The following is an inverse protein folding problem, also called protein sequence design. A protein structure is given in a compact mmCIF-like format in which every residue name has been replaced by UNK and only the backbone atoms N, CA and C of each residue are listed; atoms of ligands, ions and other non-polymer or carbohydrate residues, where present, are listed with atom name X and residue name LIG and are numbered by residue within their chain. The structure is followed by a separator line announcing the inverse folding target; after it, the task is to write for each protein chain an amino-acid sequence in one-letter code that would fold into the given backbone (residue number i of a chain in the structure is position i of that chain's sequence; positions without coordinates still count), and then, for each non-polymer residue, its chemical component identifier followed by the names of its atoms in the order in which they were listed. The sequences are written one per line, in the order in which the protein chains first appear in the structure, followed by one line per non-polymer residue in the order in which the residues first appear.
data_IF_559135011591
#
_entry.id   IF_559135011591
#
_cell.length_a   1.000
_cell.length_b   1.000
_cell.length_c   1.000
_cell.angle_alpha   90.00
_cell.angle_beta   90.00
_cell.angle_gamma   90.00
#
_symmetry.space_group_name_H-M   'P 1'
#
loop_
_entity.id
_entity.type
_entity.pdbx_description
1 polymer ?
#
# COMPACT_ATOMS: atom_id res chain seq x y z
N UNK A 1 -24.02 -8.02 -33.73
CA UNK A 1 -23.37 -6.98 -33.40
C UNK A 1 -22.72 -7.60 -31.74
N UNK A 2 -21.81 -8.41 -31.92
CA UNK A 2 -21.01 -9.10 -30.41
C UNK A 2 -20.02 -8.11 -29.85
N UNK A 3 -20.03 -8.15 -29.00
CA UNK A 3 -19.52 -7.18 -27.83
C UNK A 3 -17.84 -7.21 -27.49
N UNK A 4 -18.01 -5.55 -27.62
CA UNK A 4 -16.13 -5.38 -27.44
C UNK A 4 -15.56 -6.21 -26.24
N UNK A 5 -15.07 -7.39 -26.69
CA UNK A 5 -14.18 -8.02 -25.81
C UNK A 5 -12.73 -7.15 -25.97
N UNK A 6 -13.27 -5.96 -24.84
CA UNK A 6 -11.52 -5.23 -24.20
C UNK A 6 -10.85 -6.23 -23.54
N UNK A 7 -10.08 -6.97 -24.29
CA UNK A 7 -9.14 -7.64 -23.82
C UNK A 7 -8.30 -6.95 -22.73
N UNK A 8 -8.82 -7.05 -21.63
CA UNK A 8 -7.60 -6.37 -20.31
C UNK A 8 -6.65 -7.71 -20.66
N UNK A 9 -5.68 -7.07 -21.17
CA UNK A 9 -4.20 -8.07 -20.89
C UNK A 9 -3.87 -8.47 -19.68
N UNK A 10 -4.61 -9.18 -19.47
CA UNK A 10 -4.20 -9.73 -17.82
C UNK A 10 -2.13 -9.21 -17.74
N UNK A 11 -1.68 -8.66 -16.85
CA UNK A 11 -0.75 -8.37 -16.73
C UNK A 11 -0.21 -9.87 -16.12
N UNK A 12 1.14 -10.03 -16.68
CA UNK A 12 1.88 -11.40 -16.35
C UNK A 12 2.30 -11.27 -15.27
N UNK A 13 2.43 -12.00 -14.23
CA UNK A 13 2.89 -12.04 -12.88
C UNK A 13 3.72 -11.30 -12.32
N UNK A 14 5.22 -11.56 -13.21
CA UNK A 14 6.11 -11.06 -13.38
C UNK A 14 6.26 -9.40 -13.43
N UNK A 15 5.17 -8.58 -14.12
CA UNK A 15 4.47 -7.16 -14.37
C UNK A 15 4.10 -6.42 -13.54
N UNK A 16 3.54 -7.31 -12.55
CA UNK A 16 2.34 -6.91 -11.08
C UNK A 16 4.07 -6.72 -10.24
N UNK A 17 5.20 -7.23 -10.21
CA UNK A 17 6.28 -7.72 -9.17
C UNK A 17 6.89 -6.25 -9.44
N UNK A 18 6.97 -5.42 -10.47
CA UNK A 18 7.94 -4.47 -10.88
C UNK A 18 7.33 -3.41 -10.93
N UNK A 19 6.27 -3.50 -12.39
CA UNK A 19 5.74 -2.66 -12.85
C UNK A 19 5.49 -1.24 -11.64
N UNK A 20 5.17 0.04 -12.53
CA UNK A 20 4.90 1.53 -11.97
C UNK A 20 3.48 1.27 -11.95
N UNK A 21 2.70 0.43 -12.77
CA UNK A 21 0.93 0.59 -12.97
C UNK A 21 0.40 0.84 -11.61
N UNK A 22 -0.79 1.74 -11.85
CA UNK A 22 -1.31 1.52 -10.45
C UNK A 22 -1.72 0.40 -10.17
N UNK A 23 -2.16 -0.67 -11.18
CA UNK A 23 -2.69 -2.01 -10.77
C UNK A 23 -1.28 -2.65 -10.34
N UNK A 24 -0.31 -2.79 -10.98
CA UNK A 24 0.79 -3.60 -9.86
C UNK A 24 0.69 -2.90 -8.75
N UNK A 25 0.99 -1.41 -8.42
CA UNK A 25 0.60 -1.09 -7.17
C UNK A 25 0.31 -1.76 -6.19
N UNK A 26 -0.87 -1.30 -6.23
CA UNK A 26 -2.30 -2.32 -5.68
C UNK A 26 -1.96 -3.76 -5.02
N UNK A 27 -1.61 -4.70 -6.36
CA UNK A 27 -1.69 -5.59 -6.11
C UNK A 27 -0.32 -6.06 -5.34
N UNK A 28 0.71 -5.50 -5.21
CA UNK A 28 1.62 -5.35 -4.37
C UNK A 28 1.44 -4.96 -2.46
N UNK A 29 0.52 -4.11 -2.69
CA UNK A 29 -0.25 -3.59 -0.99
C UNK A 29 -0.93 -5.00 -0.83
N UNK A 30 -1.71 -5.38 -1.70
CA UNK A 30 -2.58 -6.15 -1.65
C UNK A 30 -1.52 -7.60 -0.98
N UNK A 31 -0.67 -7.95 -1.51
CA UNK A 31 0.30 -8.98 -1.21
C UNK A 31 1.17 -8.93 0.12
N UNK A 32 1.70 -7.45 0.20
CA UNK A 32 2.01 -7.05 2.06
C UNK A 32 0.96 -7.05 3.12
N UNK A 33 -0.27 -6.75 2.87
CA UNK A 33 -1.38 -7.14 3.53
C UNK A 33 -1.26 -8.84 4.25
N UNK A 34 -1.27 -9.44 3.15
CA UNK A 34 -1.58 -10.67 3.33
C UNK A 34 -0.56 -11.63 4.24
N UNK A 35 0.66 -10.85 3.60
CA UNK A 35 2.10 -11.67 4.30
C UNK A 35 1.95 -10.97 5.81
N UNK A 36 2.09 -9.85 5.92
CA UNK A 36 1.24 -9.05 7.75
C UNK A 36 0.23 -10.71 8.46
N UNK A 37 -0.50 -10.87 7.63
CA UNK A 37 -1.76 -11.64 8.34
C UNK A 37 -1.28 -13.19 8.11
N UNK A 38 -0.20 -13.30 7.50
CA UNK A 38 0.34 -14.64 7.74
C UNK A 38 1.54 -14.51 9.24
N UNK A 39 2.65 -13.54 8.88
CA UNK A 39 3.50 -13.40 10.37
C UNK A 39 2.73 -12.69 11.51
N UNK A 40 1.42 -12.70 11.38
CA UNK A 40 0.67 -12.74 12.48
C UNK A 40 0.53 -11.32 12.92
N UNK A 41 1.26 -10.38 12.02
CA UNK A 41 1.46 -8.72 12.81
C UNK A 41 0.41 -7.62 12.91
N UNK A 42 0.77 -7.23 13.92
CA UNK A 42 -0.67 -5.97 14.15
C UNK A 42 -1.23 -5.06 13.24
N UNK A 43 -2.27 -4.78 12.86
CA UNK A 43 -2.79 -3.79 11.98
C UNK A 43 -2.85 -2.41 12.62
N UNK A 44 -2.56 -1.54 11.90
CA UNK A 44 -2.50 0.00 12.68
C UNK A 44 -3.73 0.77 11.96
N UNK A 45 -4.85 1.09 12.22
CA UNK A 45 -5.87 1.17 11.44
C UNK A 45 -5.78 3.16 11.13
N UNK A 46 -5.03 4.02 12.20
CA UNK A 46 -4.58 5.39 11.79
C UNK A 46 -3.42 5.00 10.69
N UNK A 47 -2.68 4.50 10.95
CA UNK A 47 -1.29 4.51 9.55
C UNK A 47 -2.08 4.13 8.15
N UNK A 48 -3.28 2.93 8.39
CA UNK A 48 -3.99 2.86 6.83
C UNK A 48 -4.57 4.41 6.36
N UNK A 49 -5.15 4.61 7.38
CA UNK A 49 -6.20 6.08 7.09
C UNK A 49 -5.48 7.38 6.32
N UNK A 50 -4.05 7.48 7.16
CA UNK A 50 -3.24 8.27 7.06
C UNK A 50 -2.29 7.93 5.39
N UNK A 51 -2.12 6.65 5.14
CA UNK A 51 -1.70 5.97 3.98
C UNK A 51 -2.64 6.54 2.64
N UNK A 52 -4.23 5.95 3.06
CA UNK A 52 -5.17 5.81 2.05
C UNK A 52 -5.51 7.51 1.90
N UNK A 53 -5.35 8.26 2.73
CA UNK A 53 -5.20 10.05 2.85
C UNK A 53 -4.48 10.49 1.62
N UNK A 54 -3.32 10.42 2.12
CA UNK A 54 -2.23 11.01 1.52
C UNK A 54 -1.92 10.15 -0.42
N UNK A 55 -2.33 8.86 -0.06
CA UNK A 55 -3.11 8.31 -1.99
C UNK A 55 -3.74 9.08 -2.37
N UNK A 56 -4.72 9.53 -1.92
CA UNK A 56 -5.97 10.59 -2.76
C UNK A 56 -5.48 11.88 -2.52
N UNK A 57 -4.58 12.87 -2.35
CA UNK A 57 -3.87 13.71 -2.07
C UNK A 57 -2.70 13.87 -3.24
N UNK A 58 -2.47 12.87 -3.73
CA UNK A 58 -1.39 12.74 -4.91
C UNK A 58 -0.18 13.10 -3.90
N UNK A 59 0.37 12.62 -2.95
CA UNK A 59 1.36 13.43 -2.28
C UNK A 59 2.68 12.11 -3.08
N UNK A 60 3.73 12.40 -3.08
CA UNK A 60 4.62 11.91 -3.77
C UNK A 60 4.90 10.67 -2.75
N UNK A 61 5.79 9.64 -3.68
CA UNK A 61 6.02 8.24 -2.49
C UNK A 61 6.80 8.42 -1.79
N UNK A 62 7.77 8.95 -1.84
CA UNK A 62 9.23 9.89 -0.94
C UNK A 62 8.66 10.42 0.12
N UNK A 63 7.72 11.13 -0.04
CA UNK A 63 7.10 11.92 1.06
C UNK A 63 5.99 10.74 1.57
N UNK A 64 5.35 10.49 1.43
CA UNK A 64 4.37 9.14 1.69
C UNK A 64 5.28 8.58 2.89
N UNK A 65 6.69 7.58 2.70
CA UNK A 65 7.19 7.19 3.08
C UNK A 65 8.18 7.71 4.62
N UNK A 66 8.29 8.99 4.31
CA UNK A 66 8.88 9.61 5.19
C UNK A 66 7.73 10.35 6.42
N UNK A 67 6.81 10.48 6.33
CA UNK A 67 5.59 11.08 7.18
C UNK A 67 5.04 9.65 7.55
N UNK A 68 5.27 8.66 7.29
CA UNK A 68 4.87 7.53 7.62
C UNK A 68 6.16 6.93 9.00
N UNK A 69 7.37 6.83 7.99
CA UNK A 69 8.33 6.45 9.47
C UNK A 69 7.85 7.83 10.85
N UNK A 70 7.84 9.00 10.42
CA UNK A 70 7.57 10.26 11.57
C UNK A 70 6.36 9.46 11.99
N UNK A 71 5.83 9.41 11.94
CA UNK A 71 4.20 8.52 12.68
C UNK A 71 4.41 7.65 13.40
N UNK A 72 4.78 6.85 13.06
CA UNK A 72 5.29 5.46 14.03
C UNK A 72 6.76 5.84 15.04
N UNK A 73 7.64 6.68 14.44
CA UNK A 73 8.49 7.15 14.93
C UNK A 73 7.85 7.78 16.64
N UNK A 74 7.12 8.98 16.14
CA UNK A 74 6.32 9.37 17.15
C UNK A 74 5.47 8.72 18.31
N UNK A 75 4.91 8.10 17.50
CA UNK A 75 4.26 6.62 18.45
C UNK A 75 5.15 5.89 18.96
N UNK A 76 6.11 5.33 18.49
CA UNK A 76 7.14 4.58 19.53
C UNK A 76 7.71 5.63 21.12
N UNK A 77 7.82 6.28 20.49
CA UNK A 77 8.47 7.21 21.66
C UNK A 77 7.53 7.73 22.76
N UNK A 78 6.29 7.92 22.45
CA UNK A 78 5.29 7.87 23.08
C UNK A 78 4.86 6.93 23.81
N UNK A 79 5.68 5.45 23.75
CA UNK A 79 4.78 3.95 24.26
C UNK A 79 5.76 4.08 25.63
N UNK A 80 6.71 4.84 25.78
CA UNK A 80 7.75 4.19 27.14
C UNK A 80 7.06 4.75 28.61
N UNK A 81 6.15 5.32 28.37
CA UNK A 81 5.30 5.75 30.02
C UNK A 81 3.74 4.94 29.60
N UNK A 82 3.76 3.64 30.31
CA UNK A 82 3.37 2.90 31.20
C UNK A 82 3.41 2.00 31.81
#
# INVERSE_FOLDING_TARGET
MVDSEMTRKRLHPKDLFTSQSPEARAWRAKQAEVDSEIEGLPRDPEAAALAAQMERDGVPDEEQIARLIAYFKMRSGNSSLE
#
